data_IF_545780331058
#
_entry.id   IF_545780331058
#
_cell.length_a   1.000
_cell.length_b   1.000
_cell.length_c   1.000
_cell.angle_alpha   90.00
_cell.angle_beta   90.00
_cell.angle_gamma   90.00
#
_symmetry.space_group_name_H-M   'P 1'
#
loop_
_entity.id
_entity.type
_entity.pdbx_description
1 polymer ?
#
# COMPACT_ATOMS: atom_id res chain seq x y z
N UNK A 1 14.68 -17.61 18.74
CA UNK A 1 14.22 -18.14 17.18
C UNK A 1 15.79 -17.51 16.35
N UNK A 2 16.07 -18.56 15.27
CA UNK A 2 17.66 -18.85 15.08
C UNK A 2 17.90 -17.88 13.95
N UNK A 3 16.72 -17.00 13.12
CA UNK A 3 16.85 -16.18 11.60
C UNK A 3 15.70 -15.50 11.83
N UNK A 4 15.86 -14.35 11.04
CA UNK A 4 14.66 -13.24 10.84
C UNK A 4 14.78 -12.79 9.85
N UNK A 5 13.63 -12.41 8.66
CA UNK A 5 13.80 -12.01 7.51
C UNK A 5 13.57 -10.23 7.65
N UNK A 6 14.70 -9.13 7.59
CA UNK A 6 14.32 -8.10 7.59
C UNK A 6 13.64 -7.53 6.35
N UNK A 7 13.16 -6.64 6.30
CA UNK A 7 12.92 -5.72 5.24
C UNK A 7 13.40 -4.41 4.95
N UNK A 8 14.36 -4.00 4.34
CA UNK A 8 14.59 -3.07 4.22
C UNK A 8 14.25 -2.10 3.45
N UNK A 9 13.71 -0.80 3.01
CA UNK A 9 13.49 0.20 2.16
C UNK A 9 14.28 1.28 2.03
N UNK A 10 14.32 1.99 1.15
CA UNK A 10 14.88 3.34 0.93
C UNK A 10 13.82 4.31 0.29
N UNK A 11 12.98 4.83 1.60
CA UNK A 11 11.84 5.98 1.69
C UNK A 11 12.42 7.51 1.75
N UNK A 12 11.69 8.39 1.26
CA UNK A 12 11.49 9.62 1.27
C UNK A 12 11.09 10.02 3.24
N UNK A 13 11.85 11.18 3.08
CA UNK A 13 12.49 11.68 4.93
C UNK A 13 10.87 12.86 4.61
N UNK A 14 10.63 13.12 5.43
CA UNK A 14 9.34 14.07 6.17
C UNK A 14 9.24 15.12 5.27
N UNK A 15 10.06 15.65 4.83
CA UNK A 15 10.53 17.00 3.64
C UNK A 15 10.55 16.54 2.35
N UNK A 16 10.16 15.49 1.68
CA UNK A 16 10.39 15.26 0.93
C UNK A 16 11.73 14.82 -0.41
N UNK A 17 12.94 15.46 -0.11
CA UNK A 17 14.33 16.36 -0.09
C UNK A 17 15.44 14.95 -0.27
N UNK A 18 14.80 14.36 0.91
CA UNK A 18 16.33 13.34 0.96
C UNK A 18 15.51 12.26 1.48
N UNK A 19 16.05 11.19 1.59
CA UNK A 19 15.91 9.64 1.37
C UNK A 19 16.69 9.24 2.58
N UNK A 20 15.40 8.11 3.34
CA UNK A 20 15.63 7.58 4.80
C UNK A 20 15.96 5.84 4.41
N UNK A 21 17.23 5.20 4.90
CA UNK A 21 17.05 3.78 5.07
C UNK A 21 16.33 3.39 6.29
N UNK A 22 15.23 2.71 5.96
CA UNK A 22 14.42 2.02 6.82
C UNK A 22 13.97 0.20 6.86
N UNK A 23 13.62 0.10 7.87
CA UNK A 23 13.21 -1.28 8.40
C UNK A 23 11.47 -1.26 8.10
N UNK A 24 10.90 -1.93 7.65
CA UNK A 24 9.73 -1.73 7.35
C UNK A 24 8.55 -3.50 8.53
N UNK A 25 9.34 -4.12 7.99
CA UNK A 25 8.85 -5.78 8.26
C UNK A 25 9.74 -6.35 8.85
N UNK A 26 9.49 -7.33 9.46
CA UNK A 26 10.29 -8.91 10.37
C UNK A 26 9.30 -9.86 9.77
N UNK A 27 9.82 -10.85 8.99
CA UNK A 27 9.36 -12.07 8.98
C UNK A 27 10.29 -13.15 9.34
N UNK A 28 9.37 -14.18 9.81
CA UNK A 28 9.42 -15.31 10.64
C UNK A 28 9.34 -16.58 9.77
N UNK A 29 10.53 -18.00 10.33
CA UNK A 29 10.66 -18.83 9.10
C UNK A 29 9.21 -19.19 8.81
N UNK A 30 7.95 -19.34 10.08
CA UNK A 30 6.92 -19.50 9.75
C UNK A 30 6.10 -18.79 8.67
N UNK A 31 6.63 -17.83 8.26
CA UNK A 31 5.91 -16.80 7.04
C UNK A 31 5.40 -15.33 7.50
N UNK A 32 4.99 -15.77 8.95
CA UNK A 32 4.38 -14.59 9.76
C UNK A 32 5.26 -13.52 9.60
N UNK A 33 4.78 -11.95 9.45
CA UNK A 33 5.20 -10.89 8.82
C UNK A 33 4.67 -10.09 10.45
N UNK A 34 5.70 -9.17 10.87
CA UNK A 34 5.20 -8.15 11.55
C UNK A 34 6.57 -6.72 11.39
N UNK A 35 5.07 -6.23 11.09
CA UNK A 35 4.99 -4.24 11.40
C UNK A 35 5.98 -4.08 11.82
N UNK A 36 7.30 -2.76 11.48
CA UNK A 36 7.85 -1.70 11.90
C UNK A 36 7.18 -0.33 12.32
N UNK A 37 6.50 0.33 13.10
CA UNK A 37 5.53 0.72 13.16
C UNK A 37 6.26 2.66 12.51
N UNK A 38 6.01 3.48 11.98
CA UNK A 38 6.86 4.24 11.06
C UNK A 38 7.78 4.99 11.97
N UNK A 39 7.69 5.34 13.18
CA UNK A 39 8.35 6.10 13.87
C UNK A 39 9.30 5.51 14.58
N UNK A 40 9.66 4.50 14.16
CA UNK A 40 11.15 3.45 14.54
C UNK A 40 11.30 2.92 13.69
N UNK A 41 11.02 3.01 11.96
CA UNK A 41 11.18 2.37 10.91
C UNK A 41 13.08 3.07 10.41
N UNK A 42 13.30 4.21 10.98
CA UNK A 42 14.49 4.66 10.39
C UNK A 42 15.57 3.53 11.15
N UNK A 43 16.80 3.38 9.89
CA UNK A 43 17.95 2.37 10.18
C UNK A 43 18.87 3.01 11.26
N UNK A 44 18.70 3.99 11.32
CA UNK A 44 19.73 4.24 12.47
C UNK A 44 18.80 4.41 13.83
N UNK A 45 17.91 3.92 14.27
CA UNK A 45 17.47 3.24 15.62
C UNK A 45 17.90 2.33 15.93
N UNK A 46 17.97 1.11 14.58
CA UNK A 46 18.10 -0.73 14.67
C UNK A 46 19.79 -0.49 14.55
N UNK A 47 20.89 -0.27 15.74
CA UNK A 47 22.21 -0.02 15.65
C UNK A 47 22.42 -1.12 15.65
N UNK A 48 22.17 -2.04 16.27
CA UNK A 48 23.33 -3.56 16.47
C UNK A 48 23.01 -4.21 14.66
N UNK A 49 21.64 -3.69 14.11
CA UNK A 49 20.75 -4.57 13.12
C UNK A 49 22.25 -3.92 11.77
N UNK A 50 22.92 -2.38 11.97
CA UNK A 50 23.15 -1.52 11.13
C UNK A 50 24.98 -2.15 11.17
N UNK A 51 25.25 -2.52 11.99
CA UNK A 51 26.93 -3.83 12.06
C UNK A 51 26.41 -5.20 11.22
N UNK A 52 25.85 -5.58 10.72
CA UNK A 52 25.54 -6.77 10.57
C UNK A 52 26.30 -6.84 8.77
N UNK A 53 27.31 -7.81 8.58
CA UNK A 53 27.54 -7.81 6.75
C UNK A 53 26.52 -8.05 6.02
N UNK A 54 24.96 -8.60 6.63
CA UNK A 54 23.95 -8.67 5.79
C UNK A 54 23.53 -6.98 5.31
N UNK A 55 23.41 -5.96 6.64
CA UNK A 55 23.32 -4.60 6.23
C UNK A 55 23.82 -4.00 5.15
N UNK A 56 25.38 -3.84 5.26
CA UNK A 56 26.22 -3.55 4.78
C UNK A 56 26.74 -3.84 3.33
N UNK A 57 25.60 -5.04 2.43
CA UNK A 57 25.34 -5.44 1.33
C UNK A 57 24.05 -4.63 1.10
N UNK A 58 23.02 -4.64 1.78
CA UNK A 58 21.75 -3.88 1.62
C UNK A 58 21.83 -2.53 1.03
N UNK A 59 22.69 -1.93 1.92
CA UNK A 59 22.53 -0.66 2.06
C UNK A 59 23.13 -0.42 0.32
N UNK A 60 24.20 -0.44 -0.42
CA UNK A 60 24.40 0.04 -1.93
C UNK A 60 23.28 -1.18 -2.88
N UNK A 61 22.40 -1.98 -2.65
CA UNK A 61 21.48 -2.45 -3.36
C UNK A 61 20.39 -1.77 -3.36
N UNK A 62 20.30 -0.98 -2.53
CA UNK A 62 18.93 -0.13 -2.50
C UNK A 62 19.47 1.61 -3.15
N UNK A 63 18.93 1.37 -4.66
CA UNK A 63 19.38 3.33 -5.16
C UNK A 63 18.60 3.86 -5.57
N UNK A 64 17.11 3.59 -5.60
CA UNK A 64 15.87 4.04 -6.04
C UNK A 64 15.10 4.25 -4.83
N UNK A 65 14.26 5.30 -4.70
CA UNK A 65 13.56 5.68 -3.67
C UNK A 65 12.14 4.41 -3.90
N UNK A 66 12.18 4.20 -2.57
CA UNK A 66 10.61 2.99 -3.14
C UNK A 66 11.58 1.81 -2.73
N UNK A 67 12.42 1.81 -3.15
CA UNK A 67 13.66 -0.12 -3.32
C UNK A 67 13.43 -0.45 -1.87
N UNK A 68 12.60 -2.28 -2.12
CA UNK A 68 12.78 -2.47 -0.96
C UNK A 68 13.96 -4.38 -0.93
N UNK A 69 14.60 -4.53 -0.02
CA UNK A 69 14.92 -5.92 -0.17
C UNK A 69 14.81 -6.34 1.18
N UNK A 70 14.69 -7.84 0.67
CA UNK A 70 14.38 -9.34 2.46
C UNK A 70 15.36 -9.76 2.21
N UNK A 71 15.74 -9.89 3.47
CA UNK A 71 17.53 -10.41 3.64
C UNK A 71 17.23 -11.19 5.12
N UNK A 72 17.68 -12.71 5.32
CA UNK A 72 17.73 -13.23 6.25
C UNK A 72 18.80 -13.04 6.96
N UNK A 73 18.61 -12.83 8.08
CA UNK A 73 19.65 -12.01 8.85
C UNK A 73 20.00 -13.53 10.13
N UNK A 74 20.85 -14.03 10.45
CA UNK A 74 20.76 -14.82 11.68
C UNK A 74 20.96 -14.03 13.04
N UNK A 75 19.83 -14.45 14.17
CA UNK A 75 20.38 -13.96 15.34
C UNK A 75 21.29 -13.79 16.42
N UNK A 76 22.08 -13.40 16.09
CA UNK A 76 23.28 -12.81 17.32
C UNK A 76 22.54 -12.97 19.25
N UNK A 77 23.17 -13.31 20.03
CA UNK A 77 22.57 -12.97 21.04
C UNK A 77 22.01 -11.27 21.04
N UNK A 78 23.05 -10.38 20.98
CA UNK A 78 23.08 -8.91 20.61
C UNK A 78 21.63 -8.94 20.02
N UNK A 79 21.60 -8.92 18.83
CA UNK A 79 19.92 -8.79 17.81
C UNK A 79 18.99 -9.52 18.63
N UNK A 80 19.21 -10.89 19.01
CA UNK A 80 18.01 -11.72 19.82
C UNK A 80 17.29 -10.81 20.88
N UNK A 81 18.12 -10.53 21.73
CA UNK A 81 17.69 -9.61 22.73
C UNK A 81 16.67 -8.02 22.66
N UNK A 82 17.17 -7.87 21.11
CA UNK A 82 16.32 -6.73 20.31
C UNK A 82 14.79 -7.09 19.77
N UNK A 83 15.20 -7.66 19.18
CA UNK A 83 14.08 -8.23 18.71
C UNK A 83 13.02 -9.23 18.64
N UNK A 84 13.49 -10.11 20.01
CA UNK A 84 13.07 -11.01 20.10
C UNK A 84 12.94 -11.77 21.87
N UNK A 85 11.60 -11.41 22.80
CA UNK A 85 11.86 -11.24 24.16
C UNK A 85 12.37 -12.78 24.75
N UNK A 86 11.95 -13.36 26.16
CA UNK A 86 12.32 -14.23 26.31
C UNK A 86 11.32 -15.79 26.08
N UNK A 87 9.87 -15.15 26.09
CA UNK A 87 8.93 -15.87 25.30
C UNK A 87 9.01 -16.24 23.83
N UNK A 88 9.61 -15.38 22.63
CA UNK A 88 9.75 -15.49 21.63
C UNK A 88 8.99 -14.79 20.85
N UNK A 89 8.40 -13.79 21.19
CA UNK A 89 7.75 -12.68 20.88
C UNK A 89 8.45 -11.77 19.67
N UNK A 90 8.10 -11.35 18.70
CA UNK A 90 8.72 -9.68 18.10
C UNK A 90 8.46 -8.56 18.97
N UNK A 91 9.43 -7.99 19.07
CA UNK A 91 9.27 -6.81 19.93
C UNK A 91 10.52 -6.12 19.27
N UNK A 92 10.53 -4.27 19.24
CA UNK A 92 11.50 -3.45 19.41
C UNK A 92 11.67 -2.54 20.14
N UNK A 93 12.00 -1.77 20.96
CA UNK A 93 12.25 -1.31 21.81
C UNK A 93 11.19 -1.04 23.19
N UNK A 94 10.42 -0.58 23.72
CA UNK A 94 9.01 -1.14 24.61
C UNK A 94 7.97 -1.84 24.30
N UNK A 95 7.69 -1.97 23.21
CA UNK A 95 6.50 -2.51 22.30
C UNK A 95 7.13 -3.59 21.41
N UNK A 96 5.56 -4.60 21.46
CA UNK A 96 5.52 -5.82 20.81
C UNK A 96 5.31 -5.19 19.46
N UNK A 97 5.96 -5.70 17.91
CA UNK A 97 5.37 -6.01 16.75
C UNK A 97 3.97 -6.69 16.56
N UNK A 98 3.31 -5.63 15.53
CA UNK A 98 2.19 -6.57 14.83
C UNK A 98 2.20 -7.31 13.87
N UNK A 99 1.33 -8.07 14.23
CA UNK A 99 1.43 -9.75 12.96
C UNK A 99 0.33 -9.13 11.74
N UNK A 100 0.57 -8.46 10.71
CA UNK A 100 0.13 -8.44 9.74
C UNK A 100 -0.36 -9.97 8.84
N UNK A 101 -1.47 -10.23 8.35
CA UNK A 101 -2.12 -11.27 7.78
C UNK A 101 -1.38 -11.34 6.49
N UNK A 102 -1.27 -12.03 6.41
CA UNK A 102 -0.98 -12.54 4.76
C UNK A 102 -2.20 -13.43 4.14
N UNK A 103 -2.69 -12.24 3.04
CA UNK A 103 -3.49 -13.24 2.37
C UNK A 103 -2.93 -14.04 1.24
N UNK A 104 -2.42 -14.90 1.42
CA UNK A 104 -1.77 -15.83 0.41
C UNK A 104 -2.50 -16.30 -0.66
N UNK A 105 -1.84 -15.38 -1.64
CA UNK A 105 -2.02 -15.60 -3.02
C UNK A 105 -1.06 -16.26 -3.70
N UNK A 106 -1.01 -17.70 -3.72
CA UNK A 106 -0.29 -18.46 -4.58
C UNK A 106 0.09 -18.60 -6.03
N UNK A 107 0.99 -17.80 -6.41
CA UNK A 107 1.65 -17.69 -7.75
C UNK A 107 2.34 -16.13 -8.04
N UNK A 108 3.39 -16.62 -8.60
CA UNK A 108 4.12 -15.52 -9.58
C UNK A 108 4.96 -14.45 -8.76
N UNK A 109 6.06 -14.25 -9.73
CA UNK A 109 6.93 -12.80 -9.08
C UNK A 109 6.15 -11.97 -9.37
N UNK A 110 6.16 -11.06 -8.47
CA UNK A 110 5.27 -9.70 -9.40
C UNK A 110 6.38 -8.24 -8.81
N UNK A 111 6.49 -7.66 -9.91
CA UNK A 111 7.06 -6.34 -9.56
C UNK A 111 6.04 -5.39 -8.89
N UNK A 112 6.47 -5.32 -8.04
CA UNK A 112 5.85 -4.38 -6.83
C UNK A 112 4.22 -3.58 -7.15
N UNK A 113 4.08 -2.65 -8.77
CA UNK A 113 2.96 -2.59 -9.12
C UNK A 113 1.53 -3.32 -9.22
N UNK A 114 2.12 -4.62 -9.63
CA UNK A 114 1.20 -5.25 -10.33
C UNK A 114 0.49 -6.16 -9.08
N UNK A 115 1.29 -6.21 -8.34
CA UNK A 115 0.75 -6.85 -6.23
C UNK A 115 -0.55 -5.71 -6.18
N UNK A 116 0.24 -4.80 -5.87
CA UNK A 116 -0.72 -3.50 -5.84
C UNK A 116 -1.97 -3.44 -6.03
N UNK A 117 -1.92 -3.48 -7.42
CA UNK A 117 -3.34 -3.54 -8.59
C UNK A 117 -4.22 -5.07 -8.19
N UNK A 118 -3.59 -6.30 -7.87
CA UNK A 118 -4.10 -7.41 -7.92
C UNK A 118 -4.23 -7.46 -6.49
N UNK A 119 -3.93 -6.86 -5.09
CA UNK A 119 -4.44 -6.84 -4.02
C UNK A 119 -5.16 -5.61 -3.60
N UNK A 120 -5.73 -4.61 -4.37
CA UNK A 120 -6.30 -3.45 -4.32
C UNK A 120 -8.31 -4.06 -5.24
N UNK A 121 -7.52 -4.85 -6.47
CA UNK A 121 -8.71 -5.91 -7.48
C UNK A 121 -9.13 -6.61 -6.18
N UNK A 122 -8.75 -7.46 -5.77
CA UNK A 122 -8.81 -8.61 -4.61
C UNK A 122 -9.33 -8.19 -3.16
N UNK A 123 -9.26 -6.89 -2.37
CA UNK A 123 -9.93 -6.10 -1.37
C UNK A 123 -11.34 -5.93 -1.80
N UNK A 124 -11.28 -5.24 -3.44
CA UNK A 124 -12.82 -4.42 -3.98
C UNK A 124 -13.40 -5.88 -4.31
N UNK A 125 -13.00 -6.79 -4.31
CA UNK A 125 -13.88 -8.20 -5.10
C UNK A 125 -14.24 -8.79 -4.00
N UNK A 126 -13.73 -8.91 -2.92
CA UNK A 126 -14.82 -9.78 -1.36
C UNK A 126 -15.70 -9.21 -1.15
N UNK A 127 -15.60 -7.64 -1.23
CA UNK A 127 -17.04 -7.21 -0.38
C UNK A 127 -17.47 -6.64 -2.08
N UNK A 128 -17.45 -6.65 -2.99
CA UNK A 128 -18.24 -6.29 -3.95
C UNK A 128 -18.83 -7.30 -5.01
N UNK A 129 -18.71 -8.17 -5.24
CA UNK A 129 -18.96 -9.22 -6.27
C UNK A 129 -20.56 -9.12 -6.49
N UNK A 130 -21.74 -8.78 -5.48
CA UNK A 130 -23.19 -8.86 -5.33
C UNK A 130 -23.69 -7.28 -5.64
N UNK A 131 -22.57 -6.13 -5.31
CA UNK A 131 -22.47 -4.84 -5.63
C UNK A 131 -22.41 -4.23 -6.63
N UNK A 132 -21.02 -4.78 -7.22
CA UNK A 132 -20.11 -4.32 -8.54
C UNK A 132 -21.50 -4.85 -9.86
N UNK A 133 -21.77 -6.10 -9.94
CA UNK A 133 -22.80 -6.66 -10.32
C UNK A 133 -24.47 -5.43 -11.05
N UNK A 134 -24.50 -4.81 -10.12
CA UNK A 134 -25.25 -3.99 -9.94
C UNK A 134 -24.61 -2.38 -10.61
N UNK A 135 -23.88 -1.96 -10.41
CA UNK A 135 -23.17 -0.42 -10.49
C UNK A 135 -22.51 -0.41 -12.19
N UNK A 136 -21.91 -1.75 -12.41
CA UNK A 136 -21.74 -2.08 -13.92
C UNK A 136 -22.36 -1.87 -15.20
N UNK A 137 -23.94 -2.53 -14.84
CA UNK A 137 -25.16 -2.18 -15.16
C UNK A 137 -25.20 -0.90 -15.08
N UNK A 138 -25.14 0.16 -14.34
CA UNK A 138 -25.88 1.49 -14.24
C UNK A 138 -24.74 2.21 -15.14
N UNK A 139 -23.57 2.08 -14.77
CA UNK A 139 -22.51 2.57 -15.61
C UNK A 139 -22.93 2.28 -17.07
N UNK A 140 -23.21 1.30 -17.90
CA UNK A 140 -23.30 0.99 -18.70
C UNK A 140 -24.73 1.57 -19.25
N UNK A 141 -25.41 1.97 -18.64
CA UNK A 141 -26.90 2.88 -18.81
C UNK A 141 -26.46 4.75 -18.85
N UNK A 142 -25.33 5.11 -18.51
CA UNK A 142 -24.84 6.89 -18.28
C UNK A 142 -24.29 7.04 -19.79
N UNK A 143 -25.02 7.97 -20.19
CA UNK A 143 -25.08 8.66 -21.68
C UNK A 143 -24.13 9.65 -21.12
N UNK A 144 -22.69 9.38 -20.83
CA UNK A 144 -22.00 10.33 -20.65
C UNK A 144 -20.56 9.89 -21.33
N UNK A 145 -19.41 10.54 -21.93
CA UNK A 145 -17.93 9.38 -22.43
C UNK A 145 -17.06 9.36 -21.64
N UNK A 146 -16.17 8.81 -20.96
CA UNK A 146 -15.30 8.42 -20.21
C UNK A 146 -14.64 10.13 -20.38
N UNK A 147 -14.02 9.91 -19.15
CA UNK A 147 -13.13 11.48 -19.08
C UNK A 147 -11.67 10.86 -19.22
N UNK A 148 -11.11 12.15 -20.03
CA UNK A 148 -9.66 11.63 -20.46
C UNK A 148 -9.40 13.00 -20.57
N UNK A 149 -8.07 13.14 -20.60
CA UNK A 149 -7.06 14.09 -20.54
C UNK A 149 -7.16 15.24 -21.73
N UNK A 150 -8.01 14.92 -22.95
CA UNK A 150 -7.89 15.72 -23.76
C UNK A 150 -9.54 16.08 -24.36
N UNK A 151 -10.71 15.32 -23.30
CA UNK A 151 -12.30 15.65 -23.40
C UNK A 151 -12.16 16.90 -22.65
N UNK A 152 -12.58 18.17 -23.07
CA UNK A 152 -12.64 19.15 -22.76
C UNK A 152 -13.38 19.71 -21.35
N UNK A 153 -12.73 20.76 -20.51
CA UNK A 153 -13.23 21.14 -19.25
C UNK A 153 -14.34 20.13 -18.19
N UNK A 154 -13.36 19.45 -17.43
CA UNK A 154 -13.39 18.87 -16.46
C UNK A 154 -14.56 19.29 -15.35
N UNK A 155 -14.62 20.68 -14.83
CA UNK A 155 -15.76 21.08 -14.22
C UNK A 155 -17.38 20.91 -14.50
N UNK A 156 -17.32 20.58 -16.23
CA UNK A 156 -18.12 20.64 -17.58
C UNK A 156 -19.25 19.07 -16.92
N UNK A 157 -17.71 18.00 -17.12
CA UNK A 157 -17.60 16.67 -17.56
C UNK A 157 -17.99 16.15 -15.45
N UNK A 158 -17.61 16.73 -14.75
CA UNK A 158 -18.31 16.34 -13.54
C UNK A 158 -19.41 17.14 -13.02
N UNK A 159 -20.11 17.77 -13.74
CA UNK A 159 -21.57 18.47 -13.31
C UNK A 159 -22.32 17.22 -14.30
N UNK A 160 -21.93 16.72 -15.66
CA UNK A 160 -22.30 16.14 -16.11
C UNK A 160 -22.79 14.29 -15.48
N UNK A 161 -21.15 13.96 -14.96
CA UNK A 161 -21.67 12.80 -14.47
C UNK A 161 -22.14 12.54 -12.75
N UNK A 162 -22.40 13.71 -12.46
CA UNK A 162 -23.32 13.61 -11.46
C UNK A 162 -24.49 14.29 -11.70
N UNK A 163 -25.15 14.55 -12.69
CA UNK A 163 -26.42 14.23 -12.84
C UNK A 163 -26.49 13.53 -13.58
N UNK A 164 -26.30 12.52 -14.21
CA UNK A 164 -26.36 10.81 -14.47
C UNK A 164 -26.30 10.10 -13.07
N UNK A 165 -25.27 10.74 -12.22
CA UNK A 165 -25.11 9.58 -10.59
C UNK A 165 -26.97 10.17 -10.43
N UNK A 166 -27.32 11.31 -10.05
CA UNK A 166 -28.49 11.93 -9.69
C UNK A 166 -29.78 11.35 -10.35
N UNK A 167 -29.64 11.06 -11.61
CA UNK A 167 -30.78 10.36 -12.54
C UNK A 167 -30.62 8.55 -12.42
N UNK A 168 -29.63 7.99 -11.42
CA UNK A 168 -29.91 6.58 -11.07
C UNK A 168 -29.90 6.57 -9.95
N UNK A 169 -30.52 7.66 -8.87
CA UNK A 169 -30.55 7.46 -7.70
C UNK A 169 -29.22 7.10 -6.43
N UNK A 170 -28.29 7.71 -7.00
CA UNK A 170 -27.03 7.71 -6.57
C UNK A 170 -26.48 9.03 -5.74
N UNK A 171 -27.41 8.73 -4.50
CA UNK A 171 -27.04 10.06 -3.84
C UNK A 171 -25.67 10.35 -2.85
N UNK A 172 -25.59 8.87 -2.86
CA UNK A 172 -24.32 8.71 -1.22
C UNK A 172 -22.95 8.98 -2.59
N UNK A 173 -21.87 10.20 -1.99
CA UNK A 173 -20.82 9.97 -2.69
C UNK A 173 -19.70 9.34 -2.58
N UNK A 174 -19.72 8.74 -1.30
CA UNK A 174 -19.18 7.07 -1.41
C UNK A 174 -19.34 6.26 -2.87
N UNK A 175 -20.31 6.18 -3.60
CA UNK A 175 -20.95 5.31 -4.19
C UNK A 175 -21.08 6.04 -5.62
N UNK A 176 -20.90 7.90 -5.78
CA UNK A 176 -19.95 8.46 -6.38
C UNK A 176 -18.70 8.34 -6.94
N UNK A 177 -17.99 8.12 -6.18
CA UNK A 177 -16.85 7.85 -6.42
C UNK A 177 -16.40 6.45 -6.79
N UNK A 178 -17.03 5.52 -5.88
CA UNK A 178 -16.84 4.19 -6.57
C UNK A 178 -17.22 3.79 -8.10
N UNK A 179 -18.09 4.68 -8.53
CA UNK A 179 -18.89 4.69 -10.02
C UNK A 179 -17.63 5.57 -10.71
N UNK A 180 -17.09 6.60 -10.29
CA UNK A 180 -16.45 7.40 -11.32
C UNK A 180 -15.16 6.61 -11.69
N UNK A 181 -14.73 5.85 -11.30
CA UNK A 181 -13.61 4.57 -11.87
C UNK A 181 -14.04 3.91 -13.48
N UNK A 182 -14.85 3.94 -13.17
CA UNK A 182 -15.67 3.18 -14.49
C UNK A 182 -15.87 4.38 -15.87
N UNK A 183 -15.58 5.31 -15.59
CA UNK A 183 -15.53 6.67 -16.43
C UNK A 183 -14.25 7.07 -16.50
N UNK A 184 -13.07 6.74 -15.52
CA UNK A 184 -11.84 7.21 -15.62
C UNK A 184 -11.30 6.63 -16.99
N UNK A 185 -9.94 7.42 -17.79
CA UNK A 185 -9.69 6.37 -18.63
C UNK A 185 -8.18 6.95 -18.74
N UNK A 186 -7.06 5.74 -19.28
CA UNK A 186 -5.81 6.36 -19.19
C UNK A 186 -5.19 6.79 -18.20
N UNK A 187 -4.50 7.81 -18.16
CA UNK A 187 -4.02 8.83 -17.07
C UNK A 187 -5.13 9.41 -15.83
N UNK A 188 -6.14 9.55 -16.06
CA UNK A 188 -7.07 9.56 -15.20
C UNK A 188 -7.44 8.63 -13.82
N UNK A 189 -7.82 7.10 -14.67
CA UNK A 189 -7.88 6.22 -13.72
C UNK A 189 -6.60 5.85 -12.91
N UNK A 190 -5.27 6.32 -13.40
CA UNK A 190 -4.16 6.46 -12.43
C UNK A 190 -4.15 7.09 -11.37
N UNK A 191 -5.14 8.90 -11.79
CA UNK A 191 -4.94 9.62 -10.64
C UNK A 191 -5.99 9.12 -9.68
N UNK A 192 -7.03 9.00 -10.58
CA UNK A 192 -7.73 8.10 -9.27
C UNK A 192 -7.52 7.11 -8.42
N UNK A 193 -6.97 5.84 -8.82
CA UNK A 193 -6.07 5.00 -8.10
C UNK A 193 -5.24 5.75 -6.92
N UNK A 194 -4.78 6.75 -7.35
CA UNK A 194 -3.61 7.68 -6.55
C UNK A 194 -4.79 8.57 -5.39
N UNK A 195 -5.22 9.21 -5.96
CA UNK A 195 -6.47 10.19 -4.78
C UNK A 195 -7.18 8.72 -3.78
N UNK A 196 -7.26 7.61 -3.95
CA UNK A 196 -8.12 6.44 -3.44
C UNK A 196 -7.05 6.25 -2.47
N UNK A 197 -5.86 5.61 -3.13
CA UNK A 197 -4.60 6.01 -1.67
C UNK A 197 -4.46 6.66 -0.60
N UNK A 198 -4.61 8.27 -0.86
CA UNK A 198 -4.32 8.95 -0.36
C UNK A 198 -5.50 9.55 0.74
N UNK A 199 -6.92 9.78 0.17
CA UNK A 199 -8.05 10.27 0.41
C UNK A 199 -8.33 8.79 1.31
N UNK A 200 -8.87 7.84 1.32
CA UNK A 200 -9.86 6.61 1.23
C UNK A 200 -10.98 6.87 0.64
N UNK A 201 -12.39 6.14 0.97
CA UNK A 201 -13.55 6.52 0.33
C UNK A 201 -14.37 7.28 1.45
N UNK A 202 -13.67 7.31 2.44
CA UNK A 202 -14.54 8.67 3.60
C UNK A 202 -13.86 9.65 3.80
N UNK A 203 -12.88 10.27 3.26
CA UNK A 203 -12.51 11.60 3.04
C UNK A 203 -13.18 12.29 2.16
N UNK A 204 -13.59 14.03 2.71
CA UNK A 204 -14.13 15.12 1.93
C UNK A 204 -13.08 15.03 0.98
N UNK A 205 -13.55 14.58 -0.94
CA UNK A 205 -12.81 14.79 -1.79
C UNK A 205 -12.67 16.54 -2.17
N UNK A 206 -12.89 17.31 -1.11
CA UNK A 206 -12.84 18.91 -1.38
C UNK A 206 -11.33 19.80 -2.01
N UNK A 207 -11.69 20.43 -3.00
CA UNK A 207 -10.46 21.37 -3.65
C UNK A 207 -9.10 22.04 -2.43
#
# INVERSE_FOLDING_TARGET
MEQLRFEFALLPTSDGKSNIYCVTSIATKEQKIFAIPEEIQSVGLHKELIKTSAYNKVKPSLKKRYQTRKVWIKMSDELSKIYVDEDGNLQFGEQYLEEIEQKVTSGGQVTDTQSLEKLFSKLIESTQEIKKQNLKYIAEKFVIDKFTSKNSHASQWIEMFEKECARFDIIEDGKKIEILRLFMDKSCADWYSSMIIKLTLDSDWTE
#
